data_IF_274315906708
#
_entry.id   IF_274315906708
#
_cell.length_a   1.000
_cell.length_b   1.000
_cell.length_c   1.000
_cell.angle_alpha   90.00
_cell.angle_beta   90.00
_cell.angle_gamma   90.00
#
_symmetry.space_group_name_H-M   'P 1'
#
loop_
_entity.id
_entity.type
_entity.pdbx_description
1 polymer ?
#
# COMPACT_ATOMS: atom_id res chain seq x y z
N UNK A 1 -13.90 -17.81 -1.64
CA UNK A 1 -14.62 -17.68 -0.33
C UNK A 1 -14.84 -16.28 -0.04
N UNK A 2 -13.85 -15.47 -0.69
CA UNK A 2 -14.35 -14.39 -0.32
C UNK A 2 -15.25 -13.20 -1.11
N UNK A 3 -15.22 -13.23 -2.45
CA UNK A 3 -16.17 -13.32 -3.88
C UNK A 3 -17.71 -13.44 -3.45
N UNK A 4 -18.16 -14.69 -3.07
CA UNK A 4 -19.07 -14.83 -2.67
C UNK A 4 -20.23 -14.16 -1.40
N UNK A 5 -18.75 -14.22 -0.36
CA UNK A 5 -18.87 -13.24 0.46
C UNK A 5 -19.44 -11.69 0.68
N UNK A 6 -18.69 -11.06 -0.46
CA UNK A 6 -18.84 -9.70 -0.36
C UNK A 6 -20.14 -9.37 -1.51
N UNK A 7 -20.26 -9.78 -2.81
CA UNK A 7 -21.48 -10.27 -3.69
C UNK A 7 -23.05 -10.36 -2.39
N UNK A 8 -22.70 -11.28 -1.29
CA UNK A 8 -24.03 -11.20 -0.76
C UNK A 8 -24.15 -10.15 0.28
N UNK A 9 -23.13 -9.43 0.39
CA UNK A 9 -22.85 -8.22 1.01
C UNK A 9 -23.38 -6.66 -0.09
N UNK A 10 -23.59 -7.39 -1.13
CA UNK A 10 -24.58 -6.30 -2.05
C UNK A 10 -23.50 -5.40 -2.58
N UNK A 11 -21.94 -5.35 -2.03
CA UNK A 11 -21.07 -4.46 -2.37
C UNK A 11 -20.12 -4.60 -4.17
N UNK A 12 -21.10 -4.23 -4.41
CA UNK A 12 -21.14 -4.47 -5.94
C UNK A 12 -21.17 -2.73 -6.73
N UNK A 13 -19.84 -2.22 -7.77
CA UNK A 13 -19.76 -1.22 -8.27
C UNK A 13 -20.96 -0.77 -9.23
N UNK A 14 -21.34 0.09 -9.54
CA UNK A 14 -22.13 0.86 -10.14
C UNK A 14 -22.01 1.31 -11.54
N UNK A 15 -22.12 0.98 -12.69
CA UNK A 15 -21.04 1.70 -13.53
C UNK A 15 -21.65 2.78 -14.06
N UNK A 16 -20.98 3.62 -14.44
CA UNK A 16 -21.93 5.03 -14.97
C UNK A 16 -21.91 4.71 -16.51
N UNK A 17 -23.32 5.31 -16.83
CA UNK A 17 -23.61 5.45 -18.66
C UNK A 17 -22.81 6.10 -19.39
N UNK A 18 -21.41 6.68 -18.90
CA UNK A 18 -20.87 7.73 -19.30
C UNK A 18 -19.61 6.97 -19.94
N UNK A 19 -19.33 5.77 -19.56
CA UNK A 19 -18.29 4.73 -19.81
C UNK A 19 -18.79 3.82 -21.30
N UNK A 20 -17.56 3.40 -21.83
CA UNK A 20 -17.38 2.63 -23.14
C UNK A 20 -18.43 1.64 -22.82
N UNK A 21 -19.60 0.85 -23.78
CA UNK A 21 -20.48 -0.29 -23.55
C UNK A 21 -19.93 -1.43 -22.85
N UNK A 22 -18.87 -1.92 -23.63
CA UNK A 22 -18.52 -2.96 -22.59
C UNK A 22 -17.68 -3.07 -21.44
N UNK A 23 -17.81 -2.00 -20.45
CA UNK A 23 -17.87 -1.90 -19.09
C UNK A 23 -19.26 -2.41 -18.13
N UNK A 24 -20.33 -2.21 -19.18
CA UNK A 24 -21.48 -2.79 -18.26
C UNK A 24 -21.62 -4.12 -18.05
N UNK A 25 -21.00 -4.98 -18.86
CA UNK A 25 -20.54 -6.21 -18.53
C UNK A 25 -20.19 -6.97 -16.90
N UNK A 26 -19.40 -5.70 -16.49
CA UNK A 26 -18.36 -5.52 -15.09
C UNK A 26 -19.27 -5.26 -14.12
N UNK A 27 -20.60 -4.74 -14.64
CA UNK A 27 -21.81 -4.55 -13.24
C UNK A 27 -22.10 -5.59 -12.30
N UNK A 28 -21.69 -5.20 -10.93
CA UNK A 28 -21.85 -6.46 -10.00
C UNK A 28 -20.91 -6.50 -9.73
N UNK A 29 -19.56 -6.28 -10.30
CA UNK A 29 -17.89 -6.59 -9.84
C UNK A 29 -18.05 -6.11 -8.34
N UNK A 30 -17.66 -7.06 -7.30
CA UNK A 30 -17.62 -6.71 -5.72
C UNK A 30 -16.56 -5.89 -5.62
N UNK A 31 -16.06 -4.46 -5.11
CA UNK A 31 -15.87 -3.41 -4.21
C UNK A 31 -14.72 -4.43 -3.28
N UNK A 32 -13.77 -3.72 -2.71
CA UNK A 32 -13.31 -4.18 -1.45
C UNK A 32 -12.47 -5.25 -1.64
N UNK A 33 -12.16 -5.54 -2.94
CA UNK A 33 -11.06 -7.36 -3.12
C UNK A 33 -9.72 -7.54 -2.37
N UNK A 34 -9.48 -5.96 -2.11
CA UNK A 34 -8.13 -5.59 -1.28
C UNK A 34 -8.00 -6.34 -0.32
N UNK A 35 -9.45 -6.69 0.49
CA UNK A 35 -9.22 -7.44 1.83
C UNK A 35 -8.54 -8.55 1.95
N UNK A 36 -8.07 -9.78 1.34
CA UNK A 36 -8.08 -10.65 0.96
C UNK A 36 -6.27 -10.32 0.48
N UNK A 37 -6.10 -9.26 -0.18
CA UNK A 37 -4.56 -9.47 0.28
C UNK A 37 -4.10 -8.70 1.67
N UNK A 38 -4.68 -8.00 2.06
CA UNK A 38 -4.66 -7.27 3.24
C UNK A 38 -4.17 -8.16 4.09
N UNK A 39 -5.17 -9.37 4.38
CA UNK A 39 -5.22 -10.56 5.18
C UNK A 39 -4.37 -11.88 4.89
N UNK A 40 -3.89 -11.70 3.53
CA UNK A 40 -2.84 -12.52 3.41
C UNK A 40 -1.58 -11.80 4.01
N UNK A 41 -1.02 -10.64 3.16
CA UNK A 41 0.23 -9.66 3.96
C UNK A 41 0.22 -10.04 5.66
N UNK A 42 -1.13 -10.16 6.12
CA UNK A 42 -0.78 -10.22 7.62
C UNK A 42 -1.02 -11.21 8.31
N UNK A 43 -1.02 -12.75 7.91
CA UNK A 43 -0.54 -13.44 8.16
C UNK A 43 0.59 -14.16 7.83
N UNK A 44 1.03 -13.59 6.73
CA UNK A 44 2.74 -13.86 5.93
C UNK A 44 3.42 -13.24 7.20
N UNK A 45 3.27 -11.72 6.88
CA UNK A 45 4.18 -10.99 8.22
C UNK A 45 4.29 -11.12 9.29
N UNK A 46 3.11 -11.99 9.95
CA UNK A 46 3.02 -12.28 11.74
C UNK A 46 3.60 -13.31 11.63
N UNK A 47 3.47 -14.09 10.41
CA UNK A 47 5.17 -15.76 10.79
C UNK A 47 5.85 -14.82 10.53
N UNK A 48 6.66 -14.23 9.51
CA UNK A 48 8.04 -13.58 9.69
C UNK A 48 8.23 -13.26 10.66
N UNK A 49 7.30 -12.00 11.02
CA UNK A 49 8.37 -11.28 12.18
C UNK A 49 8.33 -12.51 13.65
N UNK A 50 7.25 -13.52 13.96
CA UNK A 50 7.78 -14.23 14.88
C UNK A 50 8.94 -15.09 14.49
N UNK A 51 8.92 -15.40 13.26
CA UNK A 51 10.41 -16.44 13.06
C UNK A 51 11.93 -14.73 13.20
N UNK A 52 11.66 -14.31 12.76
CA UNK A 52 12.77 -13.00 12.91
C UNK A 52 12.87 -13.00 14.51
N UNK A 53 11.96 -12.69 15.06
CA UNK A 53 11.75 -12.83 16.69
C UNK A 53 12.43 -13.36 17.43
N UNK A 54 12.33 -14.71 17.04
CA UNK A 54 12.86 -16.13 17.70
C UNK A 54 13.80 -16.20 17.46
N UNK A 55 15.23 -15.83 15.97
CA UNK A 55 16.14 -15.70 15.70
C UNK A 55 16.90 -14.89 16.37
N UNK A 56 16.68 -13.64 15.96
CA UNK A 56 17.57 -12.59 16.28
C UNK A 56 17.37 -11.50 17.13
N UNK A 57 15.85 -11.54 17.79
CA UNK A 57 15.28 -11.17 19.21
C UNK A 57 14.24 -9.37 18.46
N UNK A 58 13.47 -8.86 19.14
CA UNK A 58 12.68 -7.63 19.20
C UNK A 58 13.60 -6.82 18.18
N UNK A 59 14.24 -6.55 18.17
CA UNK A 59 15.08 -5.69 18.06
C UNK A 59 15.57 -5.50 16.17
N UNK A 60 16.07 -7.02 15.93
CA UNK A 60 16.18 -7.06 14.66
C UNK A 60 14.77 -6.82 13.74
N UNK A 61 13.18 -7.10 14.53
CA UNK A 61 12.18 -7.26 13.37
C UNK A 61 11.58 -5.12 13.43
N UNK A 62 12.57 -4.17 13.86
CA UNK A 62 11.85 -3.15 14.42
C UNK A 62 11.28 -2.42 12.82
N UNK A 63 12.31 -2.97 11.98
CA UNK A 63 12.21 -2.05 10.21
C UNK A 63 10.93 -2.66 10.01
N UNK A 64 10.79 -4.02 9.52
CA UNK A 64 9.50 -5.17 9.01
C UNK A 64 8.77 -4.26 9.93
N UNK A 65 8.58 -4.18 11.18
CA UNK A 65 7.16 -4.28 11.93
C UNK A 65 6.57 -2.86 11.54
N UNK A 66 7.27 -1.88 11.24
CA UNK A 66 7.38 -0.28 10.55
C UNK A 66 6.77 -0.62 9.42
N UNK A 67 7.38 -1.11 8.43
CA UNK A 67 7.25 -1.28 7.43
C UNK A 67 5.61 -2.03 7.42
N UNK A 68 5.35 -3.22 7.84
CA UNK A 68 3.95 -3.75 7.65
C UNK A 68 3.22 -2.66 8.44
N UNK A 69 3.43 -1.93 9.56
CA UNK A 69 2.23 -1.06 9.81
C UNK A 69 2.28 -0.37 8.79
N UNK A 70 3.23 0.86 8.15
CA UNK A 70 2.90 1.14 6.72
C UNK A 70 1.78 0.90 5.64
N UNK A 71 1.90 -0.62 5.03
CA UNK A 71 1.08 -1.10 4.50
C UNK A 71 0.02 -0.68 4.70
N UNK A 72 -0.51 -1.37 6.56
CA UNK A 72 -1.45 -1.81 7.22
C UNK A 72 -2.56 -0.11 7.00
N UNK A 73 -1.53 0.59 7.37
CA UNK A 73 -2.15 1.89 7.85
C UNK A 73 -2.88 2.21 6.26
N UNK A 74 -1.97 2.56 5.06
CA UNK A 74 -2.48 2.84 4.10
C UNK A 74 -3.66 1.77 3.16
N UNK A 75 -3.45 0.68 3.76
CA UNK A 75 -4.44 -0.25 3.44
C UNK A 75 -6.11 0.27 3.99
N UNK A 76 -5.78 0.26 5.23
CA UNK A 76 -7.03 1.00 6.15
C UNK A 76 -7.10 2.47 5.18
N UNK A 77 -6.58 3.17 4.92
CA UNK A 77 -6.86 4.38 4.03
C UNK A 77 -7.86 4.12 2.88
N UNK A 78 -7.71 3.22 2.27
CA UNK A 78 -8.17 2.43 0.86
C UNK A 78 -9.28 2.02 0.96
N UNK A 79 -9.35 0.83 2.45
CA UNK A 79 -10.75 0.67 2.81
C UNK A 79 -11.79 1.52 3.29
N UNK A 80 -11.15 2.30 4.06
CA UNK A 80 -11.94 3.69 4.59
C UNK A 80 -12.58 4.27 3.36
N UNK A 81 -11.94 4.57 2.30
CA UNK A 81 -12.17 5.45 0.98
C UNK A 81 -13.42 4.41 0.20
N UNK A 82 -13.06 3.48 0.03
CA UNK A 82 -14.48 2.39 -0.06
C UNK A 82 -15.60 2.33 0.75
N UNK A 83 -15.38 2.30 1.84
CA UNK A 83 -16.28 2.56 2.63
C UNK A 83 -17.15 3.67 2.57
N UNK A 84 -16.64 4.42 2.48
CA UNK A 84 -17.16 5.89 2.41
C UNK A 84 -18.17 6.06 1.28
N UNK A 85 -17.82 5.21 -0.41
CA UNK A 85 -18.11 5.33 -1.43
C UNK A 85 -19.77 4.54 -0.97
N UNK A 86 -19.12 2.96 -0.48
CA UNK A 86 -20.61 2.19 -0.13
C UNK A 86 -21.50 3.31 0.71
N UNK A 87 -21.35 3.93 1.89
CA UNK A 87 -22.27 4.61 2.49
C UNK A 87 -23.35 5.33 2.14
N UNK A 88 -22.30 6.28 0.88
CA UNK A 88 -23.07 7.56 0.16
C UNK A 88 -23.51 7.01 -0.72
N UNK A 89 -23.64 5.38 -1.41
CA UNK A 89 -24.17 4.90 -2.68
C UNK A 89 -23.53 5.65 -4.02
N UNK A 90 -22.64 6.60 -4.06
CA UNK A 90 -22.07 7.47 -4.81
C UNK A 90 -20.73 6.54 -5.09
N UNK A 91 -20.21 6.67 -6.75
CA UNK A 91 -18.96 5.87 -6.93
C UNK A 91 -17.68 7.38 -6.17
N UNK A 92 -17.94 7.88 -5.57
CA UNK A 92 -16.66 9.49 -5.23
C UNK A 92 -16.32 8.39 -3.86
N UNK A 93 -15.39 8.82 -3.60
CA UNK A 93 -15.04 8.22 -1.98
C UNK A 93 -14.80 9.27 -1.54
N UNK A 94 -13.77 9.76 -0.53
CA UNK A 94 -12.80 10.61 -0.14
C UNK A 94 -12.53 11.55 -1.26
N UNK A 95 -12.47 12.68 -0.66
CA UNK A 95 -11.72 13.69 -1.86
C UNK A 95 -10.40 13.72 -1.95
N UNK A 96 -9.37 13.73 -2.58
CA UNK A 96 -8.31 13.87 -3.19
C UNK A 96 -7.12 13.88 -2.14
N UNK A 97 -7.87 15.52 -1.27
CA UNK A 97 -7.04 16.14 -0.90
C UNK A 97 -7.21 15.11 0.76
N UNK A 98 -8.01 14.81 0.73
CA UNK A 98 -8.18 14.19 1.95
C UNK A 98 -7.29 12.78 2.23
N UNK A 99 -7.57 12.12 1.42
CA UNK A 99 -6.88 10.88 0.92
C UNK A 99 -5.25 11.14 1.15
N UNK A 100 -4.98 12.15 0.30
CA UNK A 100 -3.74 12.40 0.23
C UNK A 100 -2.88 12.81 1.73
N UNK A 101 -3.61 14.11 2.19
CA UNK A 101 -3.25 14.28 3.60
C UNK A 101 -3.18 13.18 4.66
N UNK A 102 -4.21 11.68 4.64
CA UNK A 102 -4.31 11.07 5.66
C UNK A 102 -2.58 10.12 4.95
N UNK A 103 -2.29 9.86 3.76
CA UNK A 103 -1.20 9.31 3.40
C UNK A 103 0.29 9.79 3.74
N UNK A 104 -0.02 11.06 3.95
CA UNK A 104 1.01 11.68 4.28
C UNK A 104 1.60 11.72 5.78
N UNK A 105 0.58 11.91 6.61
CA UNK A 105 0.64 11.86 8.13
C UNK A 105 0.81 10.21 8.47
N UNK A 106 0.51 8.70 7.56
CA UNK A 106 0.99 7.58 7.79
C UNK A 106 2.31 7.50 7.08
N UNK A 107 2.83 8.58 6.39
CA UNK A 107 3.90 8.50 5.60
C UNK A 107 5.25 8.84 6.67
N UNK A 108 4.72 10.00 7.21
CA UNK A 108 5.61 10.89 8.09
C UNK A 108 5.38 10.04 9.77
N UNK A 109 4.29 9.38 10.21
CA UNK A 109 4.65 8.52 11.23
C UNK A 109 5.54 7.48 11.10
N UNK A 110 5.53 7.07 9.78
CA UNK A 110 6.53 5.79 9.40
C UNK A 110 7.81 6.37 9.36
N UNK A 111 8.21 7.62 8.83
CA UNK A 111 9.79 8.27 8.75
C UNK A 111 9.97 8.39 9.97
N UNK A 112 9.25 8.66 10.88
CA UNK A 112 9.61 9.15 12.10
C UNK A 112 10.05 8.25 13.11
N UNK A 113 8.92 7.00 13.35
CA UNK A 113 9.02 5.42 13.75
C UNK A 113 10.53 4.72 13.14
N UNK A 114 11.01 5.20 12.09
CA UNK A 114 12.19 4.44 11.46
C UNK A 114 13.60 5.16 11.73
N UNK A 115 13.04 6.40 11.90
CA UNK A 115 14.25 7.61 12.45
C UNK A 115 14.60 7.21 14.18
N UNK A 116 13.85 7.03 14.76
CA UNK A 116 13.92 7.09 16.52
C UNK A 116 14.41 5.83 16.75
N UNK A 117 13.90 4.37 15.46
CA UNK A 117 15.13 2.82 15.83
C UNK A 117 15.88 3.02 15.17
N UNK A 118 16.30 3.96 14.50
CA UNK A 118 18.11 3.98 14.13
C UNK A 118 18.04 3.20 12.86
N UNK A 119 16.54 3.07 12.43
CA UNK A 119 16.52 1.93 11.08
C UNK A 119 16.98 3.11 9.58
N UNK A 120 16.92 3.61 9.58
CA UNK A 120 17.24 5.17 8.17
C UNK A 120 18.22 6.31 8.75
N UNK A 121 18.89 6.34 8.21
CA UNK A 121 20.04 7.90 8.18
C UNK A 121 19.51 8.57 7.25
N UNK A 122 20.22 9.69 6.93
CA UNK A 122 19.83 10.72 5.87
C UNK A 122 20.29 10.82 4.49
N UNK A 123 21.13 9.82 4.51
CA UNK A 123 22.49 9.50 3.55
C UNK A 123 21.85 8.79 2.33
N UNK A 124 21.62 9.28 0.94
CA UNK A 124 21.51 8.45 -0.30
C UNK A 124 22.73 8.17 -0.82
N UNK A 125 22.40 6.67 -0.96
CA UNK A 125 23.57 6.06 -1.57
C UNK A 125 23.00 6.26 -3.46
N UNK A 126 23.67 7.07 -4.40
CA UNK A 126 24.18 7.16 -5.61
C UNK A 126 24.86 6.03 -6.47
N UNK A 127 24.12 4.82 -6.78
CA UNK A 127 24.58 3.35 -7.87
C UNK A 127 25.54 3.43 -8.33
N UNK A 128 25.18 4.27 -9.44
CA UNK A 128 25.95 4.65 -10.84
C UNK A 128 27.38 5.60 -10.46
N UNK A 129 27.38 6.78 -9.43
CA UNK A 129 28.68 7.39 -9.16
C UNK A 129 29.38 6.65 -7.90
N UNK A 130 28.43 5.77 -7.24
CA UNK A 130 28.96 5.04 -5.81
C UNK A 130 29.03 6.30 -5.16
N UNK A 131 28.59 6.99 -4.56
CA UNK A 131 28.94 8.24 -3.87
C UNK A 131 27.75 7.83 -2.98
N UNK A 132 27.90 8.84 -1.65
CA UNK A 132 26.65 8.71 -0.53
C UNK A 132 26.76 10.45 -0.34
N UNK A 133 25.11 10.59 -0.45
CA UNK A 133 24.79 12.12 -0.42
C UNK A 133 24.20 12.41 1.02
N UNK A 134 24.71 13.13 1.84
CA UNK A 134 23.52 13.72 2.86
C UNK A 134 22.65 14.19 2.83
N UNK A 135 21.37 14.09 2.75
CA UNK A 135 20.35 14.91 2.28
C UNK A 135 19.62 15.86 3.51
N UNK A 136 20.24 15.65 4.81
CA UNK A 136 19.91 16.32 6.06
C UNK A 136 18.41 15.92 5.88
N UNK A 137 18.05 16.95 6.74
CA UNK A 137 16.22 17.32 6.55
C UNK A 137 15.54 16.96 5.58
N UNK A 138 16.24 16.90 4.19
CA UNK A 138 15.50 16.71 2.99
C UNK A 138 15.39 15.52 2.62
N UNK A 139 15.88 14.33 3.00
CA UNK A 139 15.74 13.13 3.09
C UNK A 139 13.94 13.31 3.39
N UNK A 140 13.89 13.53 4.43
CA UNK A 140 12.81 13.11 4.66
C UNK A 140 11.67 13.45 3.58
N UNK A 141 11.55 14.92 3.29
CA UNK A 141 10.85 15.24 2.23
C UNK A 141 10.78 14.61 1.31
N UNK A 142 11.57 14.34 0.50
CA UNK A 142 11.66 13.51 -0.61
C UNK A 142 11.00 11.82 -0.52
N UNK A 143 11.32 11.52 0.63
CA UNK A 143 11.33 10.15 1.14
C UNK A 143 9.38 10.37 1.22
N UNK A 144 8.83 11.23 1.84
CA UNK A 144 7.66 11.54 2.05
C UNK A 144 7.01 11.35 0.67
N UNK A 145 7.19 12.24 -0.17
CA UNK A 145 6.68 12.72 -1.62
C UNK A 145 7.01 11.20 -2.50
N UNK A 146 8.29 10.40 -2.20
CA UNK A 146 8.57 9.30 -2.97
C UNK A 146 7.26 8.17 -2.34
N UNK A 147 7.15 8.19 -1.08
CA UNK A 147 6.38 7.31 -0.56
C UNK A 147 4.89 7.14 -0.96
N UNK A 148 4.30 8.42 -0.79
CA UNK A 148 3.24 9.01 -1.71
C UNK A 148 2.71 8.72 -2.89
N UNK A 149 3.76 9.21 -3.57
CA UNK A 149 3.97 9.04 -5.27
C UNK A 149 3.40 7.49 -5.27
N UNK A 150 4.44 6.18 -4.64
CA UNK A 150 4.34 5.01 -5.29
C UNK A 150 2.81 4.56 -4.62
N UNK A 151 2.43 4.97 -3.63
CA UNK A 151 0.90 5.15 -3.11
C UNK A 151 -0.07 5.46 -4.11
N UNK A 152 -0.02 6.36 -4.51
CA UNK A 152 -1.03 6.94 -5.60
C UNK A 152 -0.71 6.17 -6.86
N UNK A 153 0.88 6.22 -7.16
CA UNK A 153 0.58 5.88 -8.70
C UNK A 153 0.34 4.09 -8.89
N UNK A 154 0.53 3.11 -7.92
CA UNK A 154 -0.08 1.70 -7.66
C UNK A 154 -2.11 1.98 -8.15
N UNK A 155 -2.51 3.20 -6.92
CA UNK A 155 -3.40 3.01 -6.87
C UNK A 155 -4.58 3.28 -8.35
N UNK A 156 -3.69 4.37 -9.27
CA UNK A 156 -3.70 4.98 -10.30
C UNK A 156 -3.76 3.38 -11.53
N UNK A 157 -2.94 3.22 -11.08
CA UNK A 157 -2.38 1.84 -12.26
C UNK A 157 -3.62 0.74 -12.31
N UNK A 158 -3.99 0.43 -10.45
CA UNK A 158 -5.67 -0.14 -10.15
C UNK A 158 -6.53 -0.56 -11.25
N UNK A 159 -6.49 0.63 -12.10
CA UNK A 159 -7.68 1.30 -13.28
C UNK A 159 -7.74 0.00 -14.48
N UNK A 160 -7.01 -1.04 -14.30
CA UNK A 160 -6.42 -1.54 -16.04
C UNK A 160 -6.23 -3.12 -15.24
N UNK A 161 -7.82 -4.08 -15.57
CA UNK A 161 -7.49 -5.72 -14.79
C UNK A 161 -6.14 -6.23 -15.08
N UNK A 162 -5.59 -6.47 -14.15
CA UNK A 162 -4.55 -7.57 -14.25
C UNK A 162 -2.95 -6.48 -13.83
N UNK A 163 -3.31 -6.02 -14.56
CA UNK A 163 -1.85 -4.58 -14.54
C UNK A 163 -1.21 -4.59 -13.06
N UNK A 164 -1.51 -4.45 -12.02
CA UNK A 164 -1.31 -3.88 -10.24
C UNK A 164 -0.34 -5.70 -10.49
N UNK A 165 -1.71 -6.56 -10.45
CA UNK A 165 -1.24 -8.43 -9.95
C UNK A 165 0.34 -8.38 -10.69
N UNK A 166 0.20 -8.12 -12.02
CA UNK A 166 1.40 -8.13 -12.46
C UNK A 166 2.37 -7.85 -12.37
N UNK A 167 2.84 -6.44 -11.78
CA UNK A 167 3.72 -5.59 -11.37
C UNK A 167 4.10 -6.13 -9.73
N UNK A 168 3.34 -6.22 -9.17
CA UNK A 168 3.61 -6.64 -8.30
C UNK A 168 4.23 -8.02 -8.25
N UNK A 169 3.99 -8.79 -9.10
CA UNK A 169 4.71 -10.44 -8.90
C UNK A 169 6.29 -10.07 -9.38
N UNK A 170 6.30 -9.30 -10.55
CA UNK A 170 7.89 -8.96 -11.63
C UNK A 170 8.78 -8.23 -10.29
N UNK A 171 7.78 -7.39 -9.22
CA UNK A 171 8.76 -6.44 -8.22
C UNK A 171 8.82 -7.57 -7.01
N UNK A 172 8.10 -8.80 -6.81
CA UNK A 172 8.30 -9.53 -5.97
C UNK A 172 8.96 -10.81 -6.15
N UNK A 173 9.38 -11.13 -7.59
CA UNK A 173 10.70 -11.79 -7.55
C UNK A 173 11.68 -11.75 -7.56
N UNK A 174 11.68 -10.14 -8.06
CA UNK A 174 12.87 -9.09 -8.55
C UNK A 174 13.53 -8.88 -6.93
N UNK A 175 12.56 -8.79 -5.82
CA UNK A 175 13.29 -8.49 -4.28
C UNK A 175 13.71 -10.14 -3.98
N UNK A 176 12.84 -11.02 -4.24
CA UNK A 176 12.88 -12.26 -3.54
C UNK A 176 14.58 -12.30 -4.32
N UNK A 177 14.87 -12.31 -5.44
CA UNK A 177 16.21 -12.45 -5.95
C UNK A 177 17.30 -12.46 -5.44
N UNK A 178 17.35 -10.23 -5.26
CA UNK A 178 18.11 -10.16 -4.38
C UNK A 178 18.31 -10.02 -3.46
N UNK A 179 17.55 -11.10 -2.93
CA UNK A 179 17.54 -11.07 -1.23
C UNK A 179 18.67 -12.44 -1.03
N UNK A 180 18.47 -12.91 -2.07
CA UNK A 180 19.33 -14.44 -1.69
C UNK A 180 21.09 -13.86 -2.33
#
# INVERSE_FOLDING_TARGET
FLIPALKSWKMGQKILDIGPRWHKSKEGTPTMGGLAFIAACLVTSTITVAFIVALDGPAGSSALILTLALALANGAVGVFDDLVKFSHKRNEGLRASQKYFLQLVVAGLYLFGMYMTGNITTELYIPFVGIFLDLGIFYFVVALLVITGIVNSVNLADGVDGLVSCETVVVGIFFAAVSF
#
